data_IF_286123475808
#
_entry.id   IF_286123475808
#
_cell.length_a   1.000
_cell.length_b   1.000
_cell.length_c   1.000
_cell.angle_alpha   90.00
_cell.angle_beta   90.00
_cell.angle_gamma   90.00
#
_symmetry.space_group_name_H-M   'P 1'
#
loop_
_entity.id
_entity.type
_entity.pdbx_description
1 polymer ?
#
# COMPACT_ATOMS: atom_id res chain seq x y z
N UNK A 1 89.77 34.34 -1.90
CA UNK A 1 88.28 34.62 -2.06
C UNK A 1 87.73 34.50 -3.35
N UNK A 2 86.68 33.46 -3.08
CA UNK A 2 85.35 33.38 -3.58
C UNK A 2 84.92 32.08 -3.06
N UNK A 3 83.54 32.92 -2.48
CA UNK A 3 82.33 32.35 -1.95
C UNK A 3 81.07 31.75 -2.47
N UNK A 4 81.19 30.49 -2.52
CA UNK A 4 79.53 30.18 -3.27
C UNK A 4 78.67 30.06 -2.25
N UNK A 5 77.60 30.89 -2.87
CA UNK A 5 76.40 30.53 -2.11
C UNK A 5 75.34 29.86 -1.98
N UNK A 6 75.03 29.01 -1.67
CA UNK A 6 73.67 28.16 -2.03
C UNK A 6 73.04 28.40 -1.76
N UNK A 7 71.76 28.86 -1.97
CA UNK A 7 70.69 29.17 -1.97
C UNK A 7 69.80 27.82 -1.72
N UNK A 8 69.13 27.79 -0.48
CA UNK A 8 68.21 26.38 -0.17
C UNK A 8 67.21 26.89 -0.12
N UNK A 9 65.70 27.08 -1.21
CA UNK A 9 64.75 26.87 -1.96
C UNK A 9 63.92 26.04 -0.82
N UNK A 10 63.39 26.03 0.72
CA UNK A 10 62.34 25.20 1.03
C UNK A 10 60.97 25.63 0.41
N UNK A 11 60.13 24.76 0.08
CA UNK A 11 59.24 25.00 -0.74
C UNK A 11 58.29 23.73 1.12
N UNK A 12 57.33 24.97 1.40
CA UNK A 12 56.37 23.80 2.32
C UNK A 12 55.35 23.88 1.59
N UNK A 13 54.89 22.53 1.31
CA UNK A 13 53.68 22.25 1.00
C UNK A 13 52.64 22.35 1.88
N UNK A 14 51.86 22.91 2.00
CA UNK A 14 50.44 23.07 2.76
C UNK A 14 49.60 21.95 1.99
N UNK A 15 49.36 21.34 2.18
CA UNK A 15 48.49 19.70 2.35
C UNK A 15 47.35 20.30 2.86
N UNK A 16 46.39 21.11 2.29
CA UNK A 16 45.01 21.18 2.63
C UNK A 16 44.29 19.69 3.02
N UNK A 17 44.01 19.09 3.66
CA UNK A 17 42.84 18.04 3.70
C UNK A 17 41.72 18.81 3.62
N UNK A 18 41.09 18.73 2.40
CA UNK A 18 39.55 18.73 2.51
C UNK A 18 39.32 17.89 3.36
N UNK A 19 38.29 17.94 4.44
CA UNK A 19 37.15 16.83 5.17
C UNK A 19 36.27 17.06 4.33
N UNK A 20 36.11 16.07 3.36
CA UNK A 20 34.93 15.36 2.55
C UNK A 20 34.05 15.40 3.71
N UNK A 21 33.20 16.50 3.67
CA UNK A 21 32.13 16.34 4.67
C UNK A 21 31.28 15.42 3.86
N UNK A 22 31.12 14.06 4.88
CA UNK A 22 30.13 12.81 4.32
C UNK A 22 28.87 13.09 4.58
N UNK A 23 28.31 13.15 3.05
CA UNK A 23 27.04 13.33 2.74
C UNK A 23 26.06 12.78 4.30
N UNK A 24 25.10 13.16 4.70
CA UNK A 24 23.99 12.72 5.21
C UNK A 24 23.58 11.55 5.19
N UNK A 25 23.60 10.42 5.61
CA UNK A 25 23.28 8.87 5.42
C UNK A 25 21.73 9.26 5.48
N UNK A 26 20.81 8.66 4.10
CA UNK A 26 19.63 8.59 4.22
C UNK A 26 18.73 7.92 5.04
N UNK A 27 19.45 6.75 5.45
CA UNK A 27 18.71 5.56 6.18
C UNK A 27 19.44 6.21 7.31
N UNK A 28 18.30 6.83 8.53
CA UNK A 28 18.88 7.02 10.08
C UNK A 28 18.57 6.09 10.70
N UNK A 29 18.76 5.36 12.14
CA UNK A 29 17.99 4.97 13.24
C UNK A 29 17.65 6.14 14.31
N UNK A 30 16.83 6.21 14.25
CA UNK A 30 16.02 7.19 15.17
C UNK A 30 16.90 6.99 16.54
N UNK A 31 17.10 5.75 17.17
CA UNK A 31 17.07 5.46 18.21
C UNK A 31 18.80 5.91 19.00
N UNK A 32 19.56 5.95 18.07
CA UNK A 32 20.76 6.46 17.89
C UNK A 32 21.50 7.17 17.19
N UNK A 33 20.87 7.99 16.04
CA UNK A 33 21.26 8.30 15.39
C UNK A 33 22.44 8.31 13.85
N UNK A 34 22.57 6.06 14.17
CA UNK A 34 22.94 5.78 13.25
C UNK A 34 22.82 6.00 11.98
N UNK A 35 24.13 6.28 11.01
CA UNK A 35 23.47 6.47 9.43
C UNK A 35 23.79 5.59 8.58
N UNK A 36 22.75 4.65 7.40
CA UNK A 36 23.32 3.47 6.81
C UNK A 36 23.07 4.17 4.98
N UNK A 37 23.87 3.68 4.33
CA UNK A 37 23.65 4.14 2.79
C UNK A 37 22.12 3.30 2.26
N UNK A 38 21.89 2.62 2.93
CA UNK A 38 20.96 1.57 2.30
C UNK A 38 20.16 0.91 3.07
N UNK A 39 18.67 1.03 3.12
CA UNK A 39 17.34 0.62 4.02
C UNK A 39 17.60 -0.80 4.11
N UNK A 40 18.42 -1.69 3.50
CA UNK A 40 18.43 -3.15 4.12
C UNK A 40 19.49 -3.35 5.49
N UNK A 41 20.28 -2.65 5.19
CA UNK A 41 21.45 -2.75 6.11
C UNK A 41 20.82 -1.64 7.41
N UNK A 42 20.24 -0.73 7.47
CA UNK A 42 19.12 -0.13 8.35
C UNK A 42 18.18 -1.29 8.87
N UNK A 43 17.33 -1.86 8.03
CA UNK A 43 16.78 -3.22 8.64
C UNK A 43 17.79 -3.91 9.32
N UNK A 44 18.74 -4.20 8.86
CA UNK A 44 19.12 -5.40 9.40
C UNK A 44 19.77 -5.15 10.32
N UNK A 45 20.24 -3.88 10.52
CA UNK A 45 20.67 -4.05 12.11
C UNK A 45 19.71 -3.60 13.09
N UNK A 46 18.47 -3.34 12.91
CA UNK A 46 17.70 -3.60 13.99
C UNK A 46 17.48 -5.06 14.38
N UNK A 47 17.50 -6.17 13.25
CA UNK A 47 17.46 -7.32 13.66
C UNK A 47 15.98 -7.69 13.94
N UNK A 48 16.16 -9.03 14.97
CA UNK A 48 15.03 -8.95 15.42
C UNK A 48 14.36 -8.21 16.41
N UNK A 49 15.16 -7.34 16.72
CA UNK A 49 14.62 -5.67 17.87
C UNK A 49 13.43 -4.99 17.64
N UNK A 50 13.29 -3.97 18.18
CA UNK A 50 12.61 -2.97 17.96
C UNK A 50 13.37 -1.53 17.69
N UNK A 51 12.89 -1.14 16.32
CA UNK A 51 14.04 0.07 15.91
C UNK A 51 12.65 0.95 14.70
N UNK A 52 13.41 2.13 14.72
CA UNK A 52 12.65 2.66 13.47
C UNK A 52 13.82 3.87 12.58
N UNK A 53 14.09 3.25 11.05
CA UNK A 53 14.46 3.78 10.28
C UNK A 53 14.07 5.24 9.45
N UNK A 54 14.42 6.10 10.14
CA UNK A 54 14.21 7.48 9.39
C UNK A 54 14.80 7.43 7.86
N UNK A 55 14.01 8.16 6.92
CA UNK A 55 14.24 7.71 6.02
C UNK A 55 13.91 9.40 5.35
N UNK A 56 15.56 9.93 4.63
CA UNK A 56 15.52 11.27 4.35
C UNK A 56 14.86 11.81 2.71
N UNK A 57 14.31 12.88 2.54
CA UNK A 57 14.07 13.27 1.35
C UNK A 57 14.68 12.80 -0.19
N UNK A 58 14.13 11.65 -0.70
CA UNK A 58 14.84 11.43 -2.17
C UNK A 58 14.15 10.38 -2.80
N UNK A 59 14.62 10.21 -4.11
CA UNK A 59 14.30 9.26 -5.08
C UNK A 59 15.12 7.94 -4.96
N UNK A 60 14.74 6.92 -4.20
CA UNK A 60 15.57 5.52 -3.88
C UNK A 60 15.01 4.09 -4.90
N UNK A 61 16.40 3.80 -5.62
CA UNK A 61 16.33 2.52 -6.19
C UNK A 61 17.05 1.63 -5.43
N UNK A 62 16.18 1.32 -4.36
CA UNK A 62 16.25 0.17 -3.39
C UNK A 62 14.82 -0.47 -2.84
N UNK A 63 15.21 -1.08 -2.38
CA UNK A 63 14.21 -2.49 -1.17
C UNK A 63 15.00 -2.81 -0.32
N UNK A 64 13.86 -3.87 0.32
CA UNK A 64 14.52 -4.29 1.68
C UNK A 64 13.34 -5.51 2.31
N UNK A 65 14.35 -6.72 2.65
CA UNK A 65 13.20 -7.12 3.30
C UNK A 65 13.56 -6.96 5.21
N UNK A 66 12.35 -7.26 6.19
CA UNK A 66 12.34 -7.57 7.07
C UNK A 66 12.23 -8.51 7.42
N UNK A 67 13.26 -9.74 7.96
CA UNK A 67 12.98 -11.32 8.86
C UNK A 67 12.73 -10.70 9.78
N UNK A 68 12.47 -10.14 10.76
CA UNK A 68 12.22 -10.32 12.10
C UNK A 68 11.80 -8.66 12.67
N UNK A 69 11.57 -8.96 13.65
CA UNK A 69 11.67 -7.72 14.56
C UNK A 69 10.17 -6.96 14.63
N UNK A 70 10.29 -5.62 15.43
CA UNK A 70 9.36 -4.74 15.37
C UNK A 70 10.15 -3.45 14.76
N UNK A 71 9.64 -3.61 13.68
CA UNK A 71 10.15 -2.31 12.15
C UNK A 71 9.26 -0.83 12.43
N UNK A 72 10.22 0.12 12.59
CA UNK A 72 9.30 1.78 11.88
C UNK A 72 10.05 1.71 10.80
N UNK A 73 9.51 2.32 9.77
CA UNK A 73 10.20 3.23 8.72
C UNK A 73 9.02 3.85 8.25
N UNK A 74 9.96 5.26 8.60
CA UNK A 74 9.05 6.78 8.10
C UNK A 74 9.80 7.67 7.37
N UNK A 75 9.05 8.29 6.54
CA UNK A 75 10.04 9.48 5.74
C UNK A 75 10.12 10.94 6.78
N UNK A 76 11.60 11.03 6.58
CA UNK A 76 11.62 12.17 7.91
C UNK A 76 10.35 13.20 7.77
N UNK A 77 10.07 13.32 6.44
CA UNK A 77 8.44 14.35 5.74
C UNK A 77 8.29 13.39 5.27
N UNK A 78 6.59 13.43 5.45
CA UNK A 78 5.42 12.72 4.78
C UNK A 78 6.04 13.15 3.33
N UNK A 79 6.00 11.96 2.31
CA UNK A 79 5.88 12.68 0.89
C UNK A 79 7.06 12.88 0.16
N UNK A 80 8.30 13.10 1.15
CA UNK A 80 9.57 13.33 0.88
C UNK A 80 10.34 11.74 0.40
N UNK A 81 9.85 10.85 0.54
CA UNK A 81 10.80 9.62 0.22
C UNK A 81 9.84 8.54 -1.09
N UNK A 82 10.92 8.73 -2.14
CA UNK A 82 10.08 7.69 -2.82
C UNK A 82 11.23 6.65 -3.37
N UNK A 83 9.99 5.10 -3.43
CA UNK A 83 11.04 4.17 -3.77
C UNK A 83 10.55 3.73 -4.78
N UNK A 84 11.31 3.71 -6.01
CA UNK A 84 10.99 3.94 -7.82
C UNK A 84 11.43 2.33 -7.90
N UNK A 85 10.70 1.39 -8.57
CA UNK A 85 10.88 0.12 -9.44
C UNK A 85 12.00 -0.62 -8.99
N UNK A 86 11.92 -0.85 -8.08
CA UNK A 86 13.26 -1.81 -7.11
C UNK A 86 12.39 -2.60 -6.78
N UNK A 87 12.76 -3.76 -6.79
CA UNK A 87 11.92 -5.02 -6.09
C UNK A 87 13.08 -6.16 -5.60
N UNK A 88 12.76 -6.74 -4.69
CA UNK A 88 13.37 -7.52 -3.59
C UNK A 88 12.68 -8.95 -4.03
N UNK A 89 12.68 -9.87 -4.12
CA UNK A 89 12.79 -11.26 -4.18
C UNK A 89 11.65 -11.62 -5.33
N UNK A 90 11.65 -10.58 -5.92
CA UNK A 90 10.10 -10.68 -7.29
C UNK A 90 9.17 -10.78 -6.76
N UNK A 91 9.27 -9.98 -5.64
CA UNK A 91 7.69 -9.29 -5.13
C UNK A 91 7.45 -7.83 -4.96
N UNK A 92 8.54 -6.86 -3.97
CA UNK A 92 8.04 -5.95 -3.55
C UNK A 92 9.05 -5.28 -3.54
N UNK A 93 8.72 -3.50 -3.26
CA UNK A 93 9.89 -2.67 -2.68
C UNK A 93 10.47 -3.04 -1.25
N UNK A 94 9.12 -3.37 -0.33
CA UNK A 94 9.34 -3.63 0.96
C UNK A 94 8.75 -5.21 0.85
N UNK A 95 9.49 -6.42 1.66
CA UNK A 95 8.71 -7.50 2.08
C UNK A 95 8.68 -7.90 3.56
N UNK A 96 8.06 -7.80 4.21
CA UNK A 96 7.77 -8.11 5.34
C UNK A 96 7.40 -9.48 6.02
N UNK A 97 8.13 -10.04 6.89
CA UNK A 97 8.20 -11.41 7.99
C UNK A 97 8.06 -11.02 9.61
N UNK A 98 8.41 -9.76 9.99
CA UNK A 98 8.87 -9.51 11.41
C UNK A 98 7.27 -10.03 12.11
N UNK A 99 7.42 -9.47 13.44
CA UNK A 99 6.70 -9.24 14.33
C UNK A 99 5.60 -8.40 13.90
N UNK A 100 6.18 -6.87 13.46
CA UNK A 100 5.26 -5.86 13.37
C UNK A 100 6.01 -5.16 12.43
N UNK A 101 5.63 -4.45 11.62
CA UNK A 101 5.69 -3.01 10.45
C UNK A 101 5.01 -1.87 10.55
N UNK A 102 5.48 -0.81 10.83
CA UNK A 102 4.79 0.31 10.91
C UNK A 102 5.50 1.20 9.17
N UNK A 103 4.74 1.53 8.52
CA UNK A 103 5.37 2.27 7.44
C UNK A 103 4.60 3.56 7.54
N UNK A 104 5.22 4.89 7.33
CA UNK A 104 5.17 6.33 7.59
C UNK A 104 5.33 7.43 6.63
N UNK A 105 3.99 7.80 5.88
CA UNK A 105 5.05 8.79 4.88
C UNK A 105 5.93 8.85 3.96
N UNK A 106 5.50 7.15 3.18
CA UNK A 106 6.79 6.44 1.92
C UNK A 106 5.70 6.98 0.78
N UNK A 107 6.51 7.36 -0.02
CA UNK A 107 5.93 6.80 -1.64
C UNK A 107 6.46 5.81 -2.28
N UNK A 108 5.48 5.08 -2.88
CA UNK A 108 5.79 3.55 -3.48
C UNK A 108 5.45 3.59 -5.44
N UNK A 109 6.59 3.46 -5.90
CA UNK A 109 5.88 4.01 -7.35
C UNK A 109 6.70 2.74 -8.66
N UNK A 110 5.77 2.84 -9.99
CA UNK A 110 6.55 1.79 -10.93
C UNK A 110 7.10 0.44 -10.63
N UNK A 111 6.45 -0.01 -9.21
CA UNK A 111 6.38 -1.68 -9.30
C UNK A 111 6.25 -2.71 -10.12
N UNK A 112 7.15 -3.32 -10.75
CA UNK A 112 6.63 -4.92 -11.78
C UNK A 112 7.31 -5.87 -11.66
N UNK A 113 6.50 -7.00 -12.08
CA UNK A 113 7.68 -8.18 -11.67
C UNK A 113 6.73 -9.07 -12.67
N UNK A 114 7.72 -10.33 -13.32
CA UNK A 114 7.20 -11.51 -14.28
C UNK A 114 6.31 -11.86 -14.11
N UNK A 115 5.81 -12.43 -12.75
CA UNK A 115 4.08 -12.49 -12.68
C UNK A 115 3.09 -11.99 -12.24
N UNK A 116 3.34 -10.71 -12.22
CA UNK A 116 2.28 -9.35 -12.68
C UNK A 116 1.83 -8.53 -11.57
N UNK A 117 2.52 -9.22 -10.16
CA UNK A 117 2.02 -8.70 -8.88
C UNK A 117 2.56 -8.01 -7.77
N UNK A 118 3.74 -7.14 -9.02
CA UNK A 118 4.95 -6.22 -8.44
C UNK A 118 3.97 -5.14 -6.99
N UNK A 119 4.54 -5.39 -5.85
CA UNK A 119 3.87 -4.43 -4.55
C UNK A 119 4.78 -3.44 -4.17
N UNK A 120 3.88 -2.43 -3.62
CA UNK A 120 5.23 -1.27 -2.94
C UNK A 120 5.45 -2.09 -1.14
N UNK A 121 4.42 -2.96 -0.81
CA UNK A 121 4.41 -4.05 0.18
C UNK A 121 3.98 -5.23 -0.01
N UNK A 122 4.94 -6.24 0.11
CA UNK A 122 4.41 -7.64 0.46
C UNK A 122 4.43 -7.84 1.75
N UNK A 123 3.97 -8.20 2.55
CA UNK A 123 3.20 -8.78 3.83
C UNK A 123 3.01 -9.98 4.19
N UNK A 124 4.16 -11.10 4.45
CA UNK A 124 4.24 -12.30 4.55
C UNK A 124 3.88 -12.76 6.11
N UNK A 125 4.03 -11.77 6.81
CA UNK A 125 3.78 -12.60 9.00
C UNK A 125 3.55 -11.34 9.43
N UNK A 126 3.46 -11.44 10.50
CA UNK A 126 3.07 -9.81 11.43
C UNK A 126 2.32 -8.99 11.02
N UNK A 127 1.76 -7.79 12.00
CA UNK A 127 0.97 -6.75 12.01
C UNK A 127 1.43 -6.17 11.00
N UNK A 128 0.81 -5.15 9.98
CA UNK A 128 1.14 -4.36 9.25
C UNK A 128 0.30 -2.80 9.68
N UNK A 129 1.17 -1.98 10.23
CA UNK A 129 0.46 0.12 9.57
C UNK A 129 0.92 0.65 8.99
N UNK A 130 0.28 1.14 7.79
CA UNK A 130 0.56 2.11 6.89
C UNK A 130 -0.13 3.17 7.24
N UNK A 131 0.53 4.52 7.40
CA UNK A 131 -0.21 5.76 7.17
C UNK A 131 0.68 6.73 6.16
N UNK A 132 -0.18 7.69 5.80
CA UNK A 132 -0.24 8.55 5.08
C UNK A 132 1.20 8.32 3.93
N UNK A 133 1.03 7.48 3.66
CA UNK A 133 1.87 6.63 2.39
C UNK A 133 1.23 7.23 1.05
N UNK A 134 1.51 6.78 -0.36
CA UNK A 134 1.05 6.91 -1.50
C UNK A 134 2.03 5.80 -2.80
N UNK A 135 0.65 5.16 -3.08
CA UNK A 135 1.10 4.04 -4.05
C UNK A 135 0.96 4.21 -5.39
N UNK A 136 1.54 4.46 -6.25
CA UNK A 136 1.15 4.55 -7.52
C UNK A 136 1.94 4.05 -8.93
N UNK A 137 1.33 3.90 -9.55
CA UNK A 137 1.71 3.26 -11.00
C UNK A 137 2.96 2.22 -11.01
N UNK A 138 1.59 1.10 -10.74
CA UNK A 138 2.24 -0.12 -9.98
C UNK A 138 1.28 -1.11 -9.84
N UNK A 139 1.73 -2.74 -10.42
CA UNK A 139 0.69 -3.75 -10.33
C UNK A 139 -0.27 -3.39 -9.00
N UNK A 140 0.67 -3.64 -7.98
CA UNK A 140 -0.03 -3.70 -6.47
C UNK A 140 0.63 -2.52 -5.90
N UNK A 141 -0.62 -2.18 -5.02
CA UNK A 141 -0.34 -1.11 -3.85
C UNK A 141 0.45 -1.87 -2.57
N UNK A 142 -0.32 -2.91 -1.78
CA UNK A 142 -0.10 -3.66 -0.72
C UNK A 142 -0.71 -5.10 -1.29
N UNK A 143 0.31 -6.46 -1.38
CA UNK A 143 -0.02 -7.34 -0.91
C UNK A 143 0.33 -8.07 0.38
N UNK A 144 -0.95 -8.95 0.63
CA UNK A 144 -0.51 -10.09 1.68
C UNK A 144 -0.65 -11.34 1.70
N UNK A 145 -0.24 -12.03 2.05
CA UNK A 145 0.18 -13.75 1.93
C UNK A 145 -1.16 -14.16 3.66
N UNK A 146 -1.12 -15.08 3.99
CA UNK A 146 -1.65 -15.66 5.05
C UNK A 146 -1.39 -15.70 6.23
N UNK A 147 -1.75 -14.93 7.05
CA UNK A 147 -1.36 -15.07 8.27
C UNK A 147 -2.55 -14.50 9.51
N UNK A 148 -3.04 -15.60 10.26
CA UNK A 148 -4.70 -15.57 10.32
C UNK A 148 -4.80 -14.94 11.79
N UNK A 149 -3.53 -14.67 11.97
CA UNK A 149 -3.73 -13.68 13.57
C UNK A 149 -2.73 -12.17 13.44
N UNK A 150 -2.48 -11.66 12.23
CA UNK A 150 -2.14 -10.64 11.60
C UNK A 150 -3.32 -9.89 11.78
N UNK A 151 -3.20 -8.62 11.84
CA UNK A 151 -3.88 -7.11 11.61
C UNK A 151 -2.77 -5.93 10.95
N UNK A 152 -4.20 -5.84 9.88
CA UNK A 152 -3.48 -4.47 8.90
C UNK A 152 -4.27 -3.57 9.20
N UNK A 153 -4.22 -2.07 9.22
CA UNK A 153 -3.88 -0.94 9.40
C UNK A 153 -3.54 -0.05 8.35
N UNK A 154 -4.52 0.50 7.61
CA UNK A 154 -4.30 1.45 6.42
C UNK A 154 -4.63 2.96 7.01
N UNK A 155 -4.21 4.03 6.87
CA UNK A 155 -4.84 5.12 7.38
C UNK A 155 -4.53 6.17 6.25
N UNK A 156 -5.32 7.25 6.15
CA UNK A 156 -5.02 8.63 5.57
C UNK A 156 -3.56 7.92 4.38
N UNK A 157 -4.03 6.99 3.44
CA UNK A 157 -2.97 6.72 2.41
C UNK A 157 -3.67 6.68 0.93
N UNK A 158 -2.99 6.71 -0.29
CA UNK A 158 -3.40 7.18 -1.52
C UNK A 158 -3.16 5.94 -2.04
N UNK A 159 -3.77 5.16 -3.20
CA UNK A 159 -3.75 4.14 -3.94
C UNK A 159 -4.26 4.64 -5.69
N UNK A 160 -3.50 4.99 -6.35
CA UNK A 160 -3.20 5.36 -7.75
C UNK A 160 -2.70 4.99 -8.47
N UNK A 161 -3.69 4.58 -9.66
CA UNK A 161 -2.97 4.09 -11.10
C UNK A 161 -2.24 2.25 -10.48
N UNK A 162 -3.08 1.36 -10.12
CA UNK A 162 -2.69 0.06 -9.12
C UNK A 162 -3.52 -0.58 -9.61
N UNK A 163 -2.81 -1.64 -10.07
CA UNK A 163 -3.78 -3.30 -10.79
C UNK A 163 -3.90 -3.09 -12.03
N UNK A 164 -3.72 -4.38 -12.89
CA UNK A 164 -4.05 -4.68 -14.08
C UNK A 164 -5.34 -5.84 -13.99
N UNK A 165 -4.95 -6.43 -15.22
CA UNK A 165 -6.08 -7.23 -15.54
C UNK A 165 -5.54 -8.45 -17.18
N UNK A 166 -4.41 -7.88 -17.95
CA UNK A 166 -4.20 -8.70 -18.99
C UNK A 166 -2.89 -9.86 -18.69
N UNK A 167 -2.47 -9.34 -19.86
CA UNK A 167 -1.21 -10.46 -20.15
C UNK A 167 -1.47 -12.17 -19.82
N UNK A 168 -2.67 -12.53 -19.57
CA UNK A 168 -3.41 -13.81 -19.17
C UNK A 168 -2.32 -14.39 -17.71
N UNK A 169 -2.55 -13.28 -16.96
CA UNK A 169 -2.13 -14.05 -15.33
C UNK A 169 -3.12 -13.21 -14.57
N UNK A 170 -2.99 -13.68 -13.01
CA UNK A 170 -4.31 -13.05 -12.16
C UNK A 170 -4.13 -11.80 -12.11
N UNK A 171 -5.37 -11.00 -12.50
CA UNK A 171 -5.48 -9.21 -12.08
C UNK A 171 -4.89 -8.68 -10.75
N UNK A 172 -4.21 -8.06 -10.92
CA UNK A 172 -3.67 -6.88 -9.74
C UNK A 172 -4.67 -6.54 -9.58
N UNK A 173 -4.53 -5.65 -7.77
CA UNK A 173 -5.51 -4.45 -7.39
C UNK A 173 -4.67 -3.42 -6.74
N UNK A 174 -5.62 -2.90 -6.04
CA UNK A 174 -5.14 -1.85 -6.19
C UNK A 174 -4.29 -1.77 -4.19
N UNK A 175 -5.32 -2.41 -3.53
CA UNK A 175 -4.89 -3.77 -2.09
C UNK A 175 -5.38 -4.80 -2.57
N UNK A 176 -4.90 -6.39 -1.87
CA UNK A 176 -5.18 -7.25 -1.53
C UNK A 176 -4.65 -7.92 -0.42
N UNK A 177 -5.61 -7.54 0.45
CA UNK A 177 -4.97 -8.53 1.86
C UNK A 177 -5.78 -9.98 1.45
N UNK A 178 -4.87 -11.03 1.81
CA UNK A 178 -5.08 -12.27 2.55
C UNK A 178 -5.67 -12.72 3.62
N UNK A 179 -5.50 -13.92 3.70
CA UNK A 179 -6.64 -14.53 5.08
C UNK A 179 -5.66 -13.72 6.50
N UNK A 180 -6.37 -12.68 7.00
CA UNK A 180 -5.23 -12.01 8.44
C UNK A 180 -6.83 -11.96 9.37
N UNK A 181 -6.85 -11.82 10.62
CA UNK A 181 -7.45 -11.70 11.71
C UNK A 181 -8.54 -10.43 11.22
N UNK A 182 -7.68 -9.37 11.05
CA UNK A 182 -8.48 -8.03 10.49
C UNK A 182 -7.65 -7.07 9.94
N UNK A 183 -9.08 -6.19 9.03
CA UNK A 183 -8.48 -5.53 8.25
C UNK A 183 -9.03 -3.91 8.40
N UNK A 184 -8.49 -2.96 8.48
CA UNK A 184 -8.83 -1.53 8.77
C UNK A 184 -8.54 -0.72 7.66
N UNK A 185 -8.80 -0.19 6.93
CA UNK A 185 -8.83 1.07 5.60
C UNK A 185 -9.34 1.89 5.97
N UNK A 186 -9.13 3.27 6.27
CA UNK A 186 -9.39 4.38 6.91
C UNK A 186 -9.26 6.02 6.26
N UNK A 187 -9.79 6.69 5.90
CA UNK A 187 -9.54 8.22 5.33
C UNK A 187 -8.73 8.19 4.17
N UNK A 188 -8.89 7.65 3.24
CA UNK A 188 -7.80 6.62 2.21
C UNK A 188 -8.66 6.54 1.34
N UNK A 189 -7.49 7.22 0.38
CA UNK A 189 -8.31 7.27 -1.83
C UNK A 189 -7.95 6.56 -2.84
N UNK A 190 -8.68 5.79 -3.41
CA UNK A 190 -8.70 5.02 -4.33
C UNK A 190 -8.87 5.47 -5.29
N UNK A 191 -7.88 5.33 -6.68
CA UNK A 191 -8.44 6.02 -8.08
C UNK A 191 -7.66 6.08 -8.86
N UNK A 192 -8.28 6.25 -10.29
CA UNK A 192 -7.63 6.21 -11.59
C UNK A 192 -7.14 4.76 -11.35
N UNK A 193 -7.91 3.62 -11.11
CA UNK A 193 -7.15 2.22 -11.23
C UNK A 193 -7.00 1.60 -12.41
N UNK A 194 -5.89 1.24 -12.88
CA UNK A 194 -5.52 0.46 -14.08
C UNK A 194 -5.94 -1.20 -14.42
N UNK A 195 -6.67 -2.06 -13.73
CA UNK A 195 -7.52 -3.05 -13.51
C UNK A 195 -7.81 -3.70 -12.16
N UNK A 196 -8.62 -4.19 -11.93
CA UNK A 196 -8.76 -5.48 -10.80
C UNK A 196 -9.33 -4.40 -9.77
N UNK A 197 -9.65 -4.87 -8.40
CA UNK A 197 -10.72 -4.68 -7.52
C UNK A 197 -9.38 -2.98 -6.84
N UNK A 198 -10.15 -2.27 -6.69
CA UNK A 198 -9.71 -1.30 -5.90
C UNK A 198 -9.18 -2.00 -4.41
N UNK A 199 -10.03 -2.63 -3.58
CA UNK A 199 -9.77 -2.81 -2.19
C UNK A 199 -10.00 -4.86 -2.55
N UNK A 200 -9.39 -6.00 -2.38
CA UNK A 200 -9.72 -6.82 -2.02
C UNK A 200 -9.63 -7.54 -0.65
N UNK A 201 -10.25 -8.22 0.08
CA UNK A 201 -9.89 -8.57 1.36
C UNK A 201 -10.37 -10.26 1.64
N UNK A 202 -9.71 -11.22 2.29
CA UNK A 202 -10.14 -12.36 2.66
C UNK A 202 -9.70 -11.82 4.24
N UNK A 203 -9.43 -11.13 4.67
CA UNK A 203 -9.48 -10.81 6.65
C UNK A 203 -11.57 -11.18 6.93
N UNK A 204 -10.90 -11.57 8.39
CA UNK A 204 -12.08 -12.15 8.57
C UNK A 204 -13.04 -11.41 9.23
N UNK A 205 -12.53 -10.02 9.63
CA UNK A 205 -13.02 -8.41 10.19
C UNK A 205 -12.13 -7.41 9.35
N UNK A 206 -13.27 -6.74 9.37
CA UNK A 206 -13.36 -6.01 8.22
C UNK A 206 -13.47 -4.84 8.84
N UNK A 207 -12.82 -2.77 9.03
CA UNK A 207 -13.12 -1.88 9.60
C UNK A 207 -12.86 -0.65 8.22
N UNK A 208 -14.05 -0.56 7.52
CA UNK A 208 -13.38 0.58 5.89
C UNK A 208 -14.25 1.35 5.88
N UNK A 209 -13.77 2.44 6.38
CA UNK A 209 -14.47 3.56 6.88
C UNK A 209 -13.89 4.87 6.01
N UNK A 210 -15.09 6.14 6.06
CA UNK A 210 -14.33 7.10 5.43
C UNK A 210 -13.35 7.51 4.15
N UNK A 211 -13.75 6.13 3.29
CA UNK A 211 -12.59 6.78 2.01
C UNK A 211 -13.26 7.00 1.05
N UNK A 212 -12.79 7.40 -0.22
CA UNK A 212 -12.74 7.65 -1.37
C UNK A 212 -12.62 6.57 -2.60
N UNK A 213 -13.15 6.18 -3.32
CA UNK A 213 -12.99 5.16 -4.44
C UNK A 213 -13.82 6.08 -5.46
N UNK A 214 -12.49 6.78 -6.02
CA UNK A 214 -13.00 7.45 -7.55
C UNK A 214 -12.38 6.60 -8.80
N UNK A 215 -13.80 6.06 -9.42
CA UNK A 215 -13.23 5.28 -10.54
C UNK A 215 -13.13 6.29 -12.08
N UNK A 216 -13.99 7.38 -11.40
CA UNK A 216 -13.98 8.71 -12.74
C UNK A 216 -13.28 8.39 -13.62
N UNK A 217 -12.00 8.40 -13.38
CA UNK A 217 -10.61 7.68 -14.34
C UNK A 217 -9.93 6.12 -14.19
N UNK A 218 -10.53 5.31 -13.70
CA UNK A 218 -10.11 3.80 -13.96
C UNK A 218 -10.60 3.30 -15.12
N UNK A 219 -9.58 2.45 -15.43
CA UNK A 219 -9.35 1.70 -16.84
C UNK A 219 -9.61 -0.02 -16.57
N UNK A 220 -10.39 -0.53 -17.25
CA UNK A 220 -10.68 -1.89 -16.48
C UNK A 220 -10.61 -2.44 -15.40
N UNK A 221 -11.22 -1.98 -14.23
CA UNK A 221 -11.35 -1.87 -12.74
C UNK A 221 -12.25 -2.68 -12.91
N UNK A 222 -12.42 -3.66 -11.64
CA UNK A 222 -13.62 -4.57 -10.85
C UNK A 222 -14.25 -4.05 -9.98
N UNK A 223 -14.54 -4.71 -8.60
CA UNK A 223 -15.52 -4.13 -7.44
C UNK A 223 -14.52 -3.48 -6.89
N UNK A 224 -15.52 -2.21 -6.24
CA UNK A 224 -14.60 -0.87 -5.54
C UNK A 224 -14.46 -1.57 -4.17
N UNK A 225 -14.87 -2.61 -4.02
CA UNK A 225 -14.41 -3.71 -2.07
C UNK A 225 -14.99 -5.10 -2.53
N UNK A 226 -14.01 -5.85 -2.56
CA UNK A 226 -14.49 -7.46 -2.43
C UNK A 226 -13.69 -7.88 -1.06
N UNK A 227 -14.86 -8.15 -0.30
CA UNK A 227 -14.66 -9.06 0.32
C UNK A 227 -14.74 -10.47 0.27
N UNK A 228 -13.82 -11.51 -0.96
CA UNK A 228 -13.93 -12.11 -1.10
C UNK A 228 -14.45 -13.56 -0.68
N UNK A 229 -14.18 -13.72 0.40
CA UNK A 229 -14.62 -14.72 1.42
C UNK A 229 -15.74 -14.52 2.32
N UNK A 230 -16.24 -13.21 2.40
CA UNK A 230 -16.94 -12.82 3.58
C UNK A 230 -16.13 -12.32 4.59
N UNK A 231 -17.04 -11.50 5.48
CA UNK A 231 -16.32 -10.81 6.41
C UNK A 231 -17.75 -10.06 7.62
N UNK A 232 -16.85 -10.06 8.85
CA UNK A 232 -17.75 -9.33 9.20
C UNK A 232 -17.48 -7.86 9.96
N UNK A 233 -18.27 -7.51 10.62
CA UNK A 233 -17.32 -5.81 10.52
C UNK A 233 -18.42 -4.88 10.10
N UNK A 234 -17.83 -3.37 9.68
CA UNK A 234 -18.22 -2.13 8.90
C UNK A 234 -17.91 -1.96 8.09
N UNK A 235 -18.11 -1.43 7.06
CA UNK A 235 -18.79 -0.50 5.82
C UNK A 235 -19.04 0.84 5.90
N UNK A 236 -17.90 1.56 6.32
CA UNK A 236 -19.26 2.67 6.59
C UNK A 236 -19.02 4.07 6.37
N UNK A 237 -19.75 5.41 5.38
CA UNK A 237 -19.10 6.55 5.04
C UNK A 237 -18.48 7.12 4.17
N UNK A 238 -18.77 5.66 3.08
CA UNK A 238 -17.41 6.06 2.10
C UNK A 238 -18.01 6.64 1.00
N UNK A 239 -17.16 7.45 0.60
CA UNK A 239 -18.07 7.85 -1.11
C UNK A 239 -17.60 7.16 -2.54
N UNK A 240 -18.23 6.52 -2.90
CA UNK A 240 -17.76 5.79 -4.47
C UNK A 240 -18.75 6.20 -5.38
N UNK A 241 -17.75 6.54 -6.79
CA UNK A 241 -17.88 6.68 -8.22
C UNK A 241 -17.41 5.71 -8.67
N UNK A 242 -18.20 4.95 -9.51
CA UNK A 242 -18.13 3.86 -10.86
C UNK A 242 -18.05 4.92 -11.87
N UNK A 243 -16.63 4.43 -13.09
CA UNK A 243 -16.24 5.30 -13.87
C UNK A 243 -16.98 4.37 -15.19
N UNK A 244 -17.13 4.70 -16.18
CA UNK A 244 -17.33 4.43 -17.81
C UNK A 244 -17.01 3.17 -17.81
N UNK A 245 -15.45 2.90 -17.78
CA UNK A 245 -14.45 1.92 -18.26
C UNK A 245 -13.70 1.05 -17.56
N UNK A 246 -15.23 0.06 -16.76
CA UNK A 246 -14.94 -0.85 -15.70
C UNK A 246 -15.17 -2.19 -16.06
N UNK A 247 -14.39 -3.39 -16.15
CA UNK A 247 -14.53 -4.51 -16.30
C UNK A 247 -15.92 -5.04 -16.24
N UNK A 248 -15.69 -5.06 -14.76
CA UNK A 248 -16.95 -5.61 -13.85
C UNK A 248 -17.87 -4.54 -13.05
N UNK A 249 -18.84 -4.28 -13.71
CA UNK A 249 -19.98 -3.10 -13.14
C UNK A 249 -21.00 -3.58 -12.86
N UNK A 250 -21.27 -4.38 -12.20
CA UNK A 250 -22.23 -5.34 -11.64
C UNK A 250 -22.95 -5.01 -10.66
N UNK A 251 -21.50 -4.61 -9.59
CA UNK A 251 -21.86 -4.10 -8.34
C UNK A 251 -20.73 -3.51 -7.92
N UNK A 252 -20.93 -2.71 -6.54
CA UNK A 252 -19.45 -2.25 -5.99
C UNK A 252 -19.22 -2.73 -4.92
N UNK A 253 -19.90 -3.19 -4.29
CA UNK A 253 -19.43 -4.16 -2.98
C UNK A 253 -19.84 -5.72 -3.14
N UNK A 254 -19.00 -6.75 -2.85
CA UNK A 254 -19.16 -8.04 -3.00
C UNK A 254 -18.57 -8.64 -1.58
N UNK A 255 -19.46 -9.89 -1.37
CA UNK A 255 -19.95 -10.68 -0.17
C UNK A 255 -19.56 -12.19 -0.73
N UNK A 256 -18.45 -12.59 -0.43
CA UNK A 256 -17.92 -14.03 -0.71
C UNK A 256 -18.00 -14.86 -1.93
N UNK A 257 -18.06 -13.72 -3.02
CA UNK A 257 -18.02 -14.30 -4.29
C UNK A 257 -16.92 -15.60 -4.85
N UNK A 258 -16.23 -15.43 -3.93
CA UNK A 258 -15.15 -16.45 -4.02
C UNK A 258 -15.48 -17.77 -3.28
N UNK A 259 -16.51 -17.93 -2.21
CA UNK A 259 -16.83 -19.18 -1.49
C UNK A 259 -17.08 -18.52 0.09
N UNK A 260 -17.70 -18.94 0.85
CA UNK A 260 -17.69 -17.97 2.23
C UNK A 260 -16.56 -19.19 2.80
N UNK A 261 -16.03 -18.40 3.53
CA UNK A 261 -14.98 -18.86 4.70
C UNK A 261 -15.60 -18.26 6.14
N UNK A 262 -15.82 -16.91 5.95
CA UNK A 262 -16.60 -16.10 7.25
C UNK A 262 -17.96 -15.83 7.12
N UNK A 263 -18.33 -15.92 8.32
CA UNK A 263 -19.52 -15.05 8.79
C UNK A 263 -20.34 -13.71 8.61
N UNK A 264 -20.53 -13.44 7.31
CA UNK A 264 -20.98 -12.27 7.31
C UNK A 264 -22.36 -11.28 7.97
N UNK A 265 -22.92 -12.19 8.83
CA UNK A 265 -24.12 -11.96 9.43
C UNK A 265 -24.08 -10.79 10.40
N UNK A 266 -22.72 -10.51 10.69
CA UNK A 266 -22.37 -9.47 11.84
C UNK A 266 -21.73 -8.03 10.75
N UNK A 267 -22.03 -8.32 9.61
CA UNK A 267 -21.53 -7.02 8.68
C UNK A 267 -22.78 -6.25 8.36
N UNK A 268 -22.19 -4.74 9.02
CA UNK A 268 -22.83 -3.54 8.41
C UNK A 268 -22.57 -2.54 7.73
N UNK A 269 -23.71 -2.13 6.84
CA UNK A 269 -22.79 -1.65 5.19
C UNK A 269 -23.81 -0.52 5.11
N UNK A 270 -23.52 0.88 6.15
CA UNK A 270 -24.69 2.06 6.20
C UNK A 270 -23.37 3.33 5.93
N UNK A 271 -24.44 4.48 5.46
CA UNK A 271 -23.82 6.13 5.17
C UNK A 271 -23.14 6.35 4.29
N UNK A 272 -22.92 5.24 2.90
CA UNK A 272 -22.32 4.98 2.31
C UNK A 272 -22.72 6.18 1.07
N UNK A 273 -22.07 6.57 0.08
CA UNK A 273 -22.43 7.33 -1.19
C UNK A 273 -21.95 6.34 -2.29
N UNK A 274 -22.99 6.46 -3.23
CA UNK A 274 -22.23 5.39 -4.56
C UNK A 274 -23.26 5.92 -5.56
N UNK A 275 -22.29 6.30 -6.57
CA UNK A 275 -23.26 6.30 -7.98
C UNK A 275 -22.13 6.50 -9.15
N UNK A 276 -22.91 6.65 -10.12
CA UNK A 276 -21.51 6.65 -11.28
C UNK A 276 -21.62 8.56 -11.92
N UNK A 277 -20.37 8.43 -12.62
CA UNK A 277 -19.70 9.31 -13.39
C UNK A 277 -21.11 9.94 -14.48
N UNK A 278 -21.15 10.92 -14.36
CA UNK A 278 -21.95 11.98 -15.56
C UNK A 278 -22.23 11.37 -17.16
N UNK A 279 -23.37 11.06 -17.52
CA UNK A 279 -23.35 10.48 -18.99
C UNK A 279 -23.53 8.49 -18.73
N UNK A 280 -23.00 7.72 -17.74
CA UNK A 280 -23.13 6.91 -17.48
C UNK A 280 -24.28 6.15 -16.92
N UNK A 281 -25.11 5.56 -17.57
CA UNK A 281 -26.41 4.61 -17.23
C UNK A 281 -26.50 3.31 -17.64
N UNK A 282 -25.93 2.20 -16.18
CA UNK A 282 -26.11 0.97 -16.00
C UNK A 282 -26.66 1.12 -14.85
N UNK A 283 -27.44 -0.42 -14.66
CA UNK A 283 -28.03 -1.48 -13.76
C UNK A 283 -26.88 -1.73 -13.05
N UNK A 284 -26.48 -1.30 -11.96
CA UNK A 284 -25.43 -2.06 -11.07
C UNK A 284 -26.04 -1.83 -9.41
N UNK A 285 -25.33 -3.30 -8.70
CA UNK A 285 -25.76 -3.16 -7.62
C UNK A 285 -24.65 -2.89 -6.28
N UNK A 286 -25.28 -2.03 -5.41
CA UNK A 286 -24.24 -1.70 -4.10
C UNK A 286 -24.02 -2.67 -3.40
N UNK A 287 -24.62 -3.44 -2.99
CA UNK A 287 -24.31 -5.10 -2.79
C UNK A 287 -24.73 -6.34 -3.49
N UNK A 288 -23.75 -7.26 -3.79
CA UNK A 288 -24.09 -8.46 -4.28
C UNK A 288 -23.61 -9.34 -3.05
N UNK A 289 -24.18 -10.20 -2.59
CA UNK A 289 -24.33 -11.36 -1.73
C UNK A 289 -24.58 -12.96 -2.09
N UNK A 290 -23.00 -13.26 -2.14
CA UNK A 290 -22.73 -15.14 -2.83
C UNK A 290 -23.12 -15.64 -1.52
N UNK A 291 -23.97 -15.17 -0.01
CA UNK A 291 -23.73 -16.12 0.69
C UNK A 291 -25.89 -16.00 1.29
N UNK A 292 -26.02 -16.61 1.63
CA UNK A 292 -26.89 -16.86 2.73
C UNK A 292 -27.30 -15.77 3.95
N UNK A 293 -25.78 -15.33 4.07
CA UNK A 293 -26.01 -14.57 5.60
C UNK A 293 -26.40 -13.11 5.15
N UNK A 294 -27.33 -13.06 6.83
CA UNK A 294 -27.73 -11.59 6.67
C UNK A 294 -26.65 -10.26 7.27
N UNK A 295 -26.74 -9.68 5.67
CA UNK A 295 -25.97 -8.28 6.19
C UNK A 295 -26.33 -7.43 6.31
N UNK A 296 -26.70 -6.83 7.08
CA UNK A 296 -27.09 -5.44 7.49
C UNK A 296 -27.11 -4.21 6.94
N UNK A 297 -27.82 -4.30 5.80
CA UNK A 297 -27.66 -2.64 4.76
C UNK A 297 -28.63 -1.81 5.54
N UNK A 298 -28.15 -0.62 5.56
CA UNK A 298 -28.23 0.47 6.50
C UNK A 298 -28.92 1.53 5.75
N UNK A 299 -28.79 2.73 5.66
CA UNK A 299 -29.05 4.09 5.00
C UNK A 299 -27.84 4.21 4.64
N UNK A 300 -28.21 4.19 3.15
CA UNK A 300 -26.88 4.80 1.96
C UNK A 300 -27.91 5.95 0.76
N UNK A 301 -26.79 6.62 0.19
CA UNK A 301 -27.21 7.22 -0.40
C UNK A 301 -27.06 6.81 -2.07
N UNK A 302 -27.90 6.36 -2.53
CA UNK A 302 -27.08 5.84 -3.83
C UNK A 302 -28.13 6.30 -5.03
N UNK A 303 -27.16 6.39 -5.80
CA UNK A 303 -27.75 6.62 -7.56
C UNK A 303 -29.26 5.68 -7.49
N UNK A 304 -30.37 6.70 -8.23
CA UNK A 304 -31.81 5.88 -7.93
C UNK A 304 -31.59 4.72 -9.34
N UNK A 305 -31.17 4.16 -10.11
CA UNK A 305 -30.82 3.07 -11.04
C UNK A 305 -30.12 2.12 -10.27
N UNK A 306 -29.58 2.18 -9.10
CA UNK A 306 -28.78 1.25 -8.40
C UNK A 306 -29.87 0.34 -7.43
N UNK A 307 -29.06 -0.83 -7.58
CA UNK A 307 -30.06 -2.08 -6.68
C UNK A 307 -29.25 -1.78 -5.67
N UNK A 308 -30.25 -1.70 -4.33
CA UNK A 308 -29.60 -2.20 -2.94
C UNK A 308 -29.05 -3.03 -2.65
N UNK A 309 -29.66 -4.48 -3.10
CA UNK A 309 -28.94 -5.78 -2.50
C UNK A 309 -29.26 -6.48 -3.54
N UNK A 310 -28.63 -7.79 -3.98
CA UNK A 310 -28.80 -8.52 -4.64
C UNK A 310 -28.03 -10.16 -4.51
N UNK A 311 -28.44 -11.16 -3.91
CA UNK A 311 -28.40 -12.45 -3.82
C UNK A 311 -27.93 -13.40 -5.10
N UNK A 312 -26.37 -13.65 -5.37
CA UNK A 312 -25.77 -13.91 -6.66
C UNK A 312 -25.62 -15.62 -6.29
#
# INVERSE_FOLDING_TARGET
MRILSTLLLVSAAITASAFAQSAPAPFTLAENGRGFASLADAIGAIGDGKGTVIVAPGTYRQCAVQNGGEVTIKAATPGSAIFDGTICEEKAALVLRGRATMVDGLIFQNLRVPDGNGSGIRLEKGNLSVSNSLFRNSEEGILTGEDRGATVQIDKSTFRHLGRCDRDLDCAHGIYIGRVARLSVTRSRFDQGDGGHYLKSRAAQVDIRDNSFDDSGGHLTNYMIDLSNGASGQIVGNDMVQGKDKDNWSAFITVAPEGRENDSSALVIEGNKAGFVPGVERSSTFVANFTDDVVRIGQNQLAPSMKIKDRR
#
